data_IF_352724594846
#
_entry.id   IF_352724594846
#
_cell.length_a   1.000
_cell.length_b   1.000
_cell.length_c   1.000
_cell.angle_alpha   90.00
_cell.angle_beta   90.00
_cell.angle_gamma   90.00
#
_symmetry.space_group_name_H-M   'P 1'
#
loop_
_entity.id
_entity.type
_entity.pdbx_description
1 polymer ?
#
# COMPACT_ATOMS: atom_id res chain seq x y z
N UNK A 1 21.49 -40.01 34.18
CA UNK A 1 21.67 -38.48 33.78
C UNK A 1 20.50 -38.22 33.47
N UNK A 2 19.95 -37.36 34.25
CA UNK A 2 18.43 -37.25 34.39
C UNK A 2 17.77 -36.33 32.94
N UNK A 3 16.58 -36.44 32.71
CA UNK A 3 16.24 -36.12 31.95
C UNK A 3 15.45 -34.70 32.76
N UNK A 4 15.31 -33.26 32.34
CA UNK A 4 14.78 -32.60 32.38
C UNK A 4 13.44 -32.61 32.07
N UNK A 5 12.38 -32.72 32.95
CA UNK A 5 11.33 -32.47 32.57
C UNK A 5 10.53 -31.38 32.79
N UNK A 6 10.62 -30.67 31.59
CA UNK A 6 9.99 -28.80 31.16
C UNK A 6 8.44 -29.69 31.90
N UNK A 7 8.12 -28.86 32.83
CA UNK A 7 7.29 -28.17 33.38
C UNK A 7 6.05 -28.02 32.31
N UNK A 8 5.39 -28.49 31.73
CA UNK A 8 4.13 -27.70 31.11
C UNK A 8 3.27 -27.06 32.13
N UNK A 9 2.43 -25.89 31.44
CA UNK A 9 2.12 -24.95 32.39
C UNK A 9 0.68 -26.40 33.24
N UNK A 10 0.58 -26.66 33.92
CA UNK A 10 -0.70 -27.09 34.51
C UNK A 10 -1.99 -26.32 33.62
N UNK A 11 -3.29 -27.38 34.49
CA UNK A 11 -4.81 -26.83 33.35
C UNK A 11 -5.05 -25.52 33.56
N UNK A 12 -4.77 -25.13 35.17
CA UNK A 12 -4.96 -24.28 35.82
C UNK A 12 -3.79 -22.70 35.41
N UNK A 13 -2.84 -23.11 34.78
CA UNK A 13 -2.16 -21.94 34.02
C UNK A 13 -2.35 -21.71 32.71
N UNK A 14 -2.40 -23.21 32.21
CA UNK A 14 -3.47 -22.74 30.35
C UNK A 14 -4.88 -22.02 30.56
N UNK A 15 -5.98 -22.08 31.38
CA UNK A 15 -6.88 -21.18 32.11
C UNK A 15 -6.46 -19.70 32.17
N UNK A 16 -5.94 -19.05 33.27
CA UNK A 16 -5.24 -18.13 33.21
C UNK A 16 -4.51 -17.84 31.90
N UNK A 17 -3.61 -18.57 31.17
CA UNK A 17 -3.28 -17.23 30.34
C UNK A 17 -4.56 -17.18 28.96
N UNK A 18 -4.87 -18.35 29.01
CA UNK A 18 -6.12 -17.54 27.94
C UNK A 18 -7.21 -16.84 28.30
N UNK A 19 -7.24 -16.46 29.54
CA UNK A 19 -7.99 -15.22 30.50
C UNK A 19 -7.45 -14.08 29.91
N UNK A 20 -6.19 -14.14 30.19
CA UNK A 20 -5.32 -12.85 30.13
C UNK A 20 -5.42 -12.71 28.42
N UNK A 21 -5.16 -13.75 27.91
CA UNK A 21 -5.29 -13.18 26.19
C UNK A 21 -6.18 -12.47 25.68
N UNK A 22 -7.16 -13.81 26.55
CA UNK A 22 -8.73 -12.65 25.81
C UNK A 22 -9.15 -11.47 26.39
N UNK A 23 -8.68 -10.69 27.45
CA UNK A 23 -8.70 -9.35 28.16
C UNK A 23 -7.33 -8.63 27.35
N UNK A 24 -6.41 -9.47 26.99
CA UNK A 24 -5.73 -8.34 25.78
C UNK A 24 -6.36 -8.19 24.47
N UNK A 25 -7.02 -9.04 24.01
CA UNK A 25 -7.51 -9.35 22.99
C UNK A 25 -9.22 -8.10 22.75
N UNK A 26 -9.34 -8.28 23.94
CA UNK A 26 -10.66 -7.29 23.92
C UNK A 26 -10.22 -6.12 24.47
N UNK A 27 -9.33 -6.07 25.18
CA UNK A 27 -8.71 -4.63 25.86
C UNK A 27 -7.89 -3.47 25.12
N UNK A 28 -7.50 -4.31 23.66
CA UNK A 28 -6.69 -3.26 22.67
C UNK A 28 -7.84 -2.58 21.83
N UNK A 29 -8.08 -1.59 22.11
CA UNK A 29 -9.19 -0.83 20.95
C UNK A 29 -8.10 -0.87 19.46
N UNK A 30 -9.12 -1.66 18.44
CA UNK A 30 -8.76 -1.76 17.21
C UNK A 30 -8.98 -0.32 16.86
N UNK A 31 -8.01 0.37 16.61
CA UNK A 31 -8.05 1.68 15.84
C UNK A 31 -8.59 1.40 14.78
N UNK A 32 -10.11 2.41 14.63
CA UNK A 32 -10.93 1.93 13.75
C UNK A 32 -10.90 2.91 12.52
N UNK A 33 -10.88 3.18 10.96
CA UNK A 33 -10.88 3.89 10.11
C UNK A 33 -11.14 5.18 10.64
N UNK A 34 -11.17 6.37 10.58
CA UNK A 34 -11.64 7.58 11.18
C UNK A 34 -12.69 8.82 9.89
N UNK A 35 -11.73 8.50 8.82
CA UNK A 35 -12.49 9.26 8.11
C UNK A 35 -12.12 8.74 6.89
N UNK A 36 -11.49 8.09 6.30
CA UNK A 36 -10.46 7.39 4.85
C UNK A 36 -11.32 6.53 4.40
N UNK A 37 -12.28 6.26 3.27
CA UNK A 37 -12.86 5.07 2.72
C UNK A 37 -11.66 4.64 2.05
N UNK A 38 -12.14 3.26 2.43
CA UNK A 38 -11.42 2.08 2.00
C UNK A 38 -12.58 1.07 0.91
N UNK A 39 -13.36 0.86 0.98
CA UNK A 39 -14.38 0.55 -0.07
C UNK A 39 -14.60 0.82 -1.29
N UNK A 40 -14.46 2.23 -1.36
CA UNK A 40 -14.68 3.11 -2.84
C UNK A 40 -13.13 3.79 -3.27
N UNK A 41 -12.16 2.77 -3.03
CA UNK A 41 -10.85 3.38 -3.50
C UNK A 41 -11.00 3.44 -5.20
N UNK A 42 -9.92 4.56 -5.42
CA UNK A 42 -9.32 4.31 -6.85
C UNK A 42 -8.48 3.84 -6.97
N UNK A 43 -8.12 2.17 -7.85
CA UNK A 43 -6.80 1.56 -7.48
C UNK A 43 -6.19 2.06 -9.39
N UNK A 44 -5.24 2.65 -9.92
CA UNK A 44 -4.56 3.12 -10.62
C UNK A 44 -3.78 2.45 -11.08
N UNK A 45 -3.24 1.40 -11.99
CA UNK A 45 -2.54 0.87 -12.33
C UNK A 45 -1.66 1.44 -13.83
N UNK A 46 -0.13 1.01 -13.30
CA UNK A 46 0.62 1.64 -14.07
C UNK A 46 1.62 0.40 -14.85
N UNK A 47 2.55 1.17 -15.52
CA UNK A 47 3.29 -0.57 -16.45
C UNK A 47 3.87 -1.48 -15.64
N UNK A 48 4.08 -2.74 -15.77
CA UNK A 48 4.65 -3.41 -14.83
C UNK A 48 6.24 -3.33 -14.94
N UNK A 49 6.91 -3.67 -13.54
CA UNK A 49 8.29 -4.07 -13.59
C UNK A 49 9.55 -2.41 -13.62
N UNK A 50 8.09 -1.37 -13.58
CA UNK A 50 8.95 0.27 -13.50
C UNK A 50 8.91 0.82 -12.21
N UNK A 51 8.43 0.33 -11.64
CA UNK A 51 8.42 0.87 -9.58
C UNK A 51 7.30 2.05 -9.77
N UNK A 52 6.56 1.69 -10.53
CA UNK A 52 4.94 2.53 -10.84
C UNK A 52 4.58 2.93 -9.51
N UNK A 53 4.74 4.25 -8.93
CA UNK A 53 4.42 4.68 -7.11
C UNK A 53 5.58 4.47 -6.36
N UNK A 54 6.68 4.66 -7.06
CA UNK A 54 7.65 4.95 -5.67
C UNK A 54 7.53 6.30 -5.77
N UNK A 55 7.37 7.30 -6.11
CA UNK A 55 6.86 7.97 -5.70
C UNK A 55 5.58 8.94 -6.10
N UNK A 56 4.47 9.91 -5.65
CA UNK A 56 3.28 10.06 -5.67
C UNK A 56 3.18 11.52 -5.10
N UNK A 57 2.09 12.31 -5.66
CA UNK A 57 1.82 13.50 -5.25
C UNK A 57 0.73 13.86 -6.13
N UNK A 58 -0.31 14.38 -5.51
CA UNK A 58 -1.93 15.04 -5.61
C UNK A 58 -1.72 16.14 -6.11
N UNK A 59 -1.98 16.63 -7.39
CA UNK A 59 -1.57 17.99 -7.95
C UNK A 59 -3.49 18.12 -8.53
N UNK A 60 -3.57 19.72 -8.71
CA UNK A 60 -4.70 20.50 -8.88
C UNK A 60 -4.50 21.71 -9.52
N UNK A 61 -5.33 21.72 -11.58
CA UNK A 61 -5.01 22.62 -11.67
C UNK A 61 -6.36 23.38 -12.58
N UNK A 62 -6.79 24.48 -11.63
CA UNK A 62 -8.02 24.54 -11.52
C UNK A 62 -9.50 23.70 -11.48
N UNK A 63 -10.11 23.28 -12.56
CA UNK A 63 -11.25 22.46 -12.31
C UNK A 63 -10.68 21.24 -12.70
N UNK A 64 -9.52 20.96 -13.08
CA UNK A 64 -8.85 19.67 -13.12
C UNK A 64 -8.14 18.89 -11.84
N UNK A 65 -8.22 17.32 -11.50
CA UNK A 65 -7.48 16.94 -10.62
C UNK A 65 -6.76 15.73 -11.04
N UNK A 66 -5.19 15.90 -10.52
CA UNK A 66 -4.42 15.05 -11.24
C UNK A 66 -3.97 13.86 -10.28
N UNK A 67 -3.10 12.64 -9.85
CA UNK A 67 -2.94 11.93 -9.70
C UNK A 67 -1.47 11.82 -9.83
N UNK A 68 -0.12 12.21 -10.13
CA UNK A 68 1.15 12.06 -10.12
C UNK A 68 1.87 10.94 -9.91
N UNK A 69 2.46 10.38 -10.53
CA UNK A 69 3.04 9.24 -10.48
C UNK A 69 4.82 8.83 -10.77
N UNK A 70 5.72 8.86 -9.75
CA UNK A 70 7.17 8.50 -10.53
C UNK A 70 7.31 7.00 -10.81
N UNK A 71 8.00 6.33 -11.94
CA UNK A 71 8.08 5.31 -12.06
C UNK A 71 9.53 4.94 -12.70
N UNK A 72 10.65 5.00 -11.58
CA UNK A 72 11.97 5.11 -11.37
C UNK A 72 12.65 3.87 -13.10
N UNK A 73 12.13 3.09 -13.06
CA UNK A 73 12.76 2.13 -14.06
C UNK A 73 11.78 2.14 -15.25
N UNK A 74 11.13 2.56 -15.42
CA UNK A 74 10.24 3.14 -17.08
C UNK A 74 11.06 3.52 -18.25
N UNK A 75 10.93 2.68 -19.20
CA UNK A 75 11.70 3.85 -20.95
C UNK A 75 10.95 4.61 -20.94
N UNK A 76 11.64 5.22 -21.80
CA UNK A 76 10.82 6.28 -22.57
C UNK A 76 9.96 6.33 -23.49
N UNK A 77 8.79 6.36 -23.96
CA UNK A 77 8.15 6.56 -25.34
C UNK A 77 8.81 6.99 -26.42
N UNK A 78 9.51 8.17 -26.08
CA UNK A 78 10.16 8.95 -26.81
C UNK A 78 11.51 8.17 -27.44
N UNK A 79 12.23 7.99 -26.57
CA UNK A 79 13.55 7.45 -26.88
C UNK A 79 13.88 6.23 -25.99
N UNK A 80 14.28 5.53 -26.61
CA UNK A 80 14.39 3.66 -26.08
C UNK A 80 16.02 3.27 -26.14
N UNK A 81 16.86 4.07 -26.68
CA UNK A 81 18.34 4.07 -26.72
C UNK A 81 18.93 4.32 -24.94
N UNK A 82 17.98 4.72 -23.84
CA UNK A 82 18.53 4.70 -22.85
C UNK A 82 17.31 4.20 -22.20
N UNK A 83 18.90 3.00 -21.20
CA UNK A 83 18.13 2.11 -20.61
C UNK A 83 17.43 2.61 -19.03
N UNK A 84 16.38 2.53 -19.18
CA UNK A 84 15.31 2.85 -17.67
C UNK A 84 15.87 4.32 -17.13
N UNK A 85 15.46 5.19 -17.92
CA UNK A 85 16.19 6.80 -17.43
C UNK A 85 15.20 7.02 -16.21
N UNK A 86 13.41 6.30 -16.11
CA UNK A 86 12.66 6.52 -14.88
C UNK A 86 11.71 7.43 -15.91
N UNK A 87 10.09 7.45 -15.34
CA UNK A 87 9.56 8.22 -16.59
C UNK A 87 8.35 9.09 -15.03
N UNK A 88 8.15 9.86 -15.50
CA UNK A 88 6.44 10.79 -14.42
C UNK A 88 5.22 10.28 -15.69
N UNK A 89 4.44 9.83 -14.87
CA UNK A 89 3.01 9.67 -15.43
C UNK A 89 1.92 10.11 -14.25
N UNK A 90 0.95 11.23 -15.33
CA UNK A 90 -0.27 11.63 -14.60
C UNK A 90 -1.41 10.74 -14.87
N UNK A 91 -2.38 10.63 -14.24
CA UNK A 91 -3.83 10.01 -14.42
C UNK A 91 -4.43 11.12 -13.81
N UNK A 92 -5.50 11.28 -14.60
CA UNK A 92 -6.77 12.07 -14.76
C UNK A 92 -7.68 11.50 -13.31
N UNK A 93 -7.69 12.31 -12.33
CA UNK A 93 -8.75 11.89 -11.39
C UNK A 93 -10.36 12.27 -11.80
N UNK A 94 -11.78 11.38 -12.01
CA UNK A 94 -12.51 11.56 -11.80
C UNK A 94 -13.25 11.62 -13.28
N UNK A 95 -12.85 11.97 -14.46
CA UNK A 95 -13.16 12.04 -15.84
C UNK A 95 -12.46 11.04 -16.81
N UNK A 96 -12.15 9.85 -15.78
CA UNK A 96 -11.24 8.53 -16.60
C UNK A 96 -11.79 7.18 -15.43
N UNK A 97 -12.97 6.99 -16.63
CA UNK A 97 -13.30 5.34 -15.89
C UNK A 97 -12.70 4.77 -16.08
N UNK A 98 -11.55 4.07 -16.85
CA UNK A 98 -10.41 3.55 -17.52
C UNK A 98 -9.12 3.43 -16.45
N UNK A 99 -9.34 4.63 -15.72
CA UNK A 99 -8.00 5.10 -14.73
C UNK A 99 -6.53 4.59 -15.54
N UNK A 100 -6.72 5.24 -16.72
CA UNK A 100 -5.99 5.51 -17.61
C UNK A 100 -4.65 6.35 -17.02
N UNK A 101 -3.68 6.10 -17.05
CA UNK A 101 -2.19 6.98 -16.48
C UNK A 101 -1.17 7.32 -17.95
N UNK A 102 -0.99 8.50 -18.15
CA UNK A 102 -0.49 8.68 -19.01
C UNK A 102 1.44 8.98 -18.82
N UNK A 103 2.20 8.91 -20.00
CA UNK A 103 3.80 9.45 -19.79
C UNK A 103 3.81 10.57 -20.21
N UNK A 104 4.21 11.54 -19.04
CA UNK A 104 5.11 12.56 -19.16
C UNK A 104 5.89 12.60 -19.96
N UNK A 105 6.14 13.17 -21.00
CA UNK A 105 7.27 13.58 -21.66
C UNK A 105 8.45 14.93 -21.00
N UNK A 106 9.40 15.15 -20.13
CA UNK A 106 10.66 15.78 -19.70
C UNK A 106 11.17 16.12 -20.62
#
# INVERSE_FOLDING_TARGET
>A
MAAEARCGPGPRGAAVWEAVMLLLCLGVPTGRTYNVDTESAMVYKGPADTLFGYSVVLHSHGANRWLVVGAPTASWLANTSVVNPGAIYRCRIGKNPERTCEQLQL
#
